data_IF_600367250682
#
_entry.id   IF_600367250682
#
_cell.length_a   1.000
_cell.length_b   1.000
_cell.length_c   1.000
_cell.angle_alpha   90.00
_cell.angle_beta   90.00
_cell.angle_gamma   90.00
#
_symmetry.space_group_name_H-M   'P 1'
#
loop_
_entity.id
_entity.type
_entity.pdbx_description
1 polymer ?
#
# COMPACT_ATOMS: atom_id res chain seq x y z
N UNK A 1 6.13 -14.45 8.26
CA UNK A 1 6.13 -13.58 8.65
C UNK A 1 5.96 -12.73 7.17
N UNK A 2 5.11 -11.07 7.19
CA UNK A 2 5.02 -10.48 5.81
C UNK A 2 5.04 -9.46 5.61
N UNK A 3 6.07 -8.89 5.19
CA UNK A 3 6.70 -7.50 5.21
C UNK A 3 6.10 -6.47 4.13
N UNK A 4 5.48 -5.28 4.17
CA UNK A 4 5.46 -4.70 3.30
C UNK A 4 6.09 -3.70 2.97
N UNK A 5 7.10 -2.70 2.30
CA UNK A 5 7.73 -1.80 2.38
C UNK A 5 6.94 -0.91 1.41
N UNK A 6 6.56 0.33 2.07
CA UNK A 6 5.63 1.19 0.81
C UNK A 6 5.95 2.78 1.83
N UNK A 7 4.99 3.73 1.40
CA UNK A 7 5.51 5.23 1.88
C UNK A 7 5.24 6.86 0.31
N UNK A 8 6.15 7.18 0.38
CA UNK A 8 6.05 8.21 -0.76
C UNK A 8 6.35 7.35 -2.10
N UNK A 9 7.56 6.99 -1.97
CA UNK A 9 8.48 6.35 -2.84
C UNK A 9 9.59 5.73 -2.40
N UNK A 10 9.37 4.14 -2.07
CA UNK A 10 10.48 3.46 -1.54
C UNK A 10 11.95 3.46 -2.48
N UNK A 11 11.79 3.96 -3.68
CA UNK A 11 13.23 3.67 -4.41
C UNK A 11 14.00 5.10 -4.98
N UNK A 12 13.25 6.31 -4.37
CA UNK A 12 14.00 7.29 -3.14
C UNK A 12 14.94 6.89 -2.49
N UNK A 13 14.55 5.88 -1.73
CA UNK A 13 15.53 5.40 -0.41
C UNK A 13 17.03 5.29 -0.54
N UNK A 14 18.30 5.35 -0.59
CA UNK A 14 19.47 5.30 -1.20
C UNK A 14 19.76 3.57 -0.48
N UNK A 15 18.89 3.22 0.75
CA UNK A 15 19.20 2.29 1.75
C UNK A 15 18.43 1.16 1.67
N UNK A 16 17.54 1.29 0.76
CA UNK A 16 16.29 0.56 0.67
C UNK A 16 16.76 -0.85 0.15
N UNK A 17 17.93 -1.28 -0.68
CA UNK A 17 18.32 -2.79 -0.36
C UNK A 17 19.08 -3.14 0.61
N UNK A 18 19.88 -2.51 1.40
CA UNK A 18 20.14 -3.06 2.97
C UNK A 18 19.08 -3.17 3.81
N UNK A 19 17.90 -2.35 3.48
CA UNK A 19 16.50 -3.29 4.55
C UNK A 19 16.03 -4.07 3.98
N UNK A 20 15.81 -4.54 2.41
CA UNK A 20 15.68 -5.79 1.91
C UNK A 20 16.02 -6.60 2.58
N UNK A 21 17.68 -6.23 2.62
CA UNK A 21 18.31 -7.64 2.73
C UNK A 21 18.47 -8.53 4.27
N UNK A 22 18.37 -7.16 5.49
CA UNK A 22 18.29 -7.47 6.44
C UNK A 22 16.61 -8.14 6.47
N UNK A 23 15.37 -7.58 5.89
CA UNK A 23 13.82 -8.08 5.90
C UNK A 23 13.80 -9.51 5.33
N UNK A 24 14.60 -9.69 4.61
CA UNK A 24 14.52 -11.50 3.98
C UNK A 24 15.09 -12.16 4.87
N UNK A 25 16.05 -12.40 6.17
CA UNK A 25 16.53 -12.68 7.25
C UNK A 25 15.35 -12.96 8.31
N UNK A 26 14.15 -12.11 8.38
CA UNK A 26 13.54 -12.15 9.41
C UNK A 26 12.22 -12.51 9.28
N UNK A 27 11.16 -12.17 8.02
CA UNK A 27 10.71 -12.54 6.65
C UNK A 27 10.53 -13.32 5.62
N UNK A 28 9.44 -13.93 5.61
CA UNK A 28 9.27 -15.13 4.27
C UNK A 28 8.59 -14.55 3.08
N UNK A 29 7.95 -13.56 3.25
CA UNK A 29 7.48 -12.75 1.92
C UNK A 29 7.70 -10.63 2.18
N UNK A 30 8.52 -10.31 1.05
CA UNK A 30 8.95 -8.97 1.19
C UNK A 30 8.09 -8.20 -0.05
N UNK A 31 7.19 -7.66 0.16
CA UNK A 31 6.57 -6.65 -1.26
C UNK A 31 6.68 -5.39 -1.38
N UNK A 32 7.53 -4.71 -2.06
CA UNK A 32 7.54 -3.52 -2.61
C UNK A 32 6.23 -2.78 -3.19
N UNK A 33 5.63 -1.65 -2.44
CA UNK A 33 4.86 -1.07 -3.16
C UNK A 33 5.51 0.27 -3.47
N UNK A 34 5.25 0.22 -5.35
CA UNK A 34 5.81 1.51 -5.88
C UNK A 34 5.05 2.71 -6.90
N UNK A 35 5.56 3.80 -7.62
CA UNK A 35 4.78 4.50 -8.36
C UNK A 35 5.17 3.55 -10.02
N UNK A 36 6.31 2.56 -9.42
CA UNK A 36 6.42 2.43 -11.16
C UNK A 36 7.87 3.38 -11.31
N UNK A 37 8.15 4.11 -11.32
CA UNK A 37 9.22 5.44 -12.05
C UNK A 37 10.43 4.89 -12.17
N UNK A 38 10.95 4.69 -11.03
CA UNK A 38 12.43 4.52 -10.40
C UNK A 38 12.85 2.62 -11.40
N UNK A 39 12.29 2.63 -12.85
CA UNK A 39 12.29 1.56 -13.10
C UNK A 39 14.39 0.91 -13.43
N UNK A 40 14.87 1.51 -13.75
CA UNK A 40 16.30 0.42 -13.11
C UNK A 40 16.39 -0.04 -12.20
N UNK A 41 16.27 0.76 -11.18
CA UNK A 41 16.67 0.59 -9.52
C UNK A 41 15.27 -0.78 -9.35
N UNK A 42 14.41 -0.58 -9.72
CA UNK A 42 13.31 -1.85 -9.47
C UNK A 42 14.12 -2.79 -10.04
N UNK A 43 13.88 -2.87 -11.58
CA UNK A 43 14.75 -4.32 -12.40
C UNK A 43 16.12 -4.53 -11.25
N UNK A 44 16.88 -3.42 -10.85
CA UNK A 44 17.96 -4.34 -10.22
C UNK A 44 17.91 -4.98 -8.73
N UNK A 45 17.02 -3.95 -8.12
CA UNK A 45 16.44 -4.65 -6.87
C UNK A 45 15.52 -6.35 -7.39
N UNK A 46 15.08 -6.62 -8.23
CA UNK A 46 14.43 -8.02 -8.49
C UNK A 46 15.44 -8.67 -8.97
N UNK A 47 16.55 -8.70 -9.72
CA UNK A 47 17.83 -8.82 -10.10
C UNK A 47 18.80 -9.65 -8.78
N UNK A 48 18.74 -8.79 -8.41
CA UNK A 48 19.35 -9.17 -6.65
C UNK A 48 18.55 -9.94 -5.80
N UNK A 49 17.15 -10.10 -5.67
CA UNK A 49 15.97 -10.60 -4.88
C UNK A 49 14.92 -11.30 -5.62
N UNK A 50 15.68 -12.59 -6.06
CA UNK A 50 14.51 -13.13 -6.96
C UNK A 50 12.92 -13.14 -6.70
N UNK A 51 13.18 -13.43 -5.44
CA UNK A 51 11.70 -13.63 -4.43
C UNK A 51 11.13 -12.26 -4.24
N UNK A 52 11.23 -11.15 -4.76
CA UNK A 52 10.79 -10.18 -4.03
C UNK A 52 9.34 -9.77 -4.70
N UNK A 53 8.82 -9.10 -4.04
CA UNK A 53 7.16 -8.84 -4.27
C UNK A 53 7.17 -7.37 -5.05
N UNK A 54 6.41 -7.34 -6.00
CA UNK A 54 6.70 -5.56 -6.66
C UNK A 54 5.42 -5.57 -7.05
N UNK A 55 4.69 -4.45 -6.05
CA UNK A 55 3.69 -3.63 -6.93
C UNK A 55 3.66 -2.03 -7.23
N UNK A 56 2.97 -2.37 -8.58
CA UNK A 56 2.86 -0.99 -8.99
C UNK A 56 1.67 -0.05 -9.01
N UNK A 57 1.39 0.65 -8.35
CA UNK A 57 0.58 1.68 -8.21
C UNK A 57 0.10 2.05 -9.97
N UNK A 58 -1.20 1.64 -10.34
CA UNK A 58 -2.15 1.74 -11.34
C UNK A 58 -3.50 1.95 -10.82
N UNK A 59 -4.19 3.36 -11.14
CA UNK A 59 -5.02 3.89 -10.89
C UNK A 59 -6.39 3.80 -11.83
N UNK A 60 -6.28 3.49 -12.80
CA UNK A 60 -7.07 3.25 -14.29
C UNK A 60 -6.56 2.99 -15.56
N UNK A 61 -6.77 2.86 -16.53
CA UNK A 61 -6.36 2.79 -17.79
C UNK A 61 -5.60 3.42 -18.70
N UNK A 62 -4.68 4.00 -19.21
CA UNK A 62 -4.04 4.43 -20.05
C UNK A 62 -4.01 6.15 -19.47
N UNK A 63 -4.91 6.97 -19.91
CA UNK A 63 -4.78 8.13 -19.97
C UNK A 63 -5.38 8.53 -18.52
N UNK A 64 -6.20 8.11 -17.90
CA UNK A 64 -6.90 7.97 -16.82
C UNK A 64 -6.31 7.66 -16.09
N UNK A 65 -5.05 7.26 -15.81
CA UNK A 65 -4.13 6.63 -14.67
C UNK A 65 -3.28 7.74 -14.90
N UNK A 66 -2.65 8.47 -15.79
CA UNK A 66 -2.24 9.58 -15.96
C UNK A 66 -2.42 10.73 -15.91
N UNK A 67 -3.51 11.02 -15.52
CA UNK A 67 -4.62 12.22 -15.24
C UNK A 67 -4.13 12.11 -13.32
N UNK A 68 -4.67 11.22 -13.17
CA UNK A 68 -4.57 10.77 -11.47
C UNK A 68 -3.33 10.45 -10.69
N UNK A 69 -2.15 10.09 -12.06
CA UNK A 69 -1.00 10.06 -11.14
C UNK A 69 -0.11 11.12 -11.32
N UNK A 70 -0.98 12.32 -12.25
CA UNK A 70 -0.38 14.05 -12.46
C UNK A 70 0.77 13.27 -13.57
N UNK A 71 1.17 12.62 -14.17
CA UNK A 71 2.32 12.25 -14.73
C UNK A 71 2.05 11.53 -16.32
N UNK A 72 2.21 11.93 -17.41
CA UNK A 72 2.19 11.61 -18.64
C UNK A 72 2.65 10.18 -19.22
N UNK A 73 2.29 9.00 -19.66
CA UNK A 73 2.96 8.29 -19.70
C UNK A 73 3.50 7.21 -18.76
N UNK A 74 2.52 7.66 -17.44
CA UNK A 74 3.03 6.76 -16.13
C UNK A 74 2.50 5.20 -16.17
N UNK A 75 1.04 5.28 -17.30
CA UNK A 75 0.36 3.77 -17.16
C UNK A 75 1.30 2.77 -18.10
N UNK A 76 2.08 3.61 -19.52
CA UNK A 76 2.99 2.78 -19.99
C UNK A 76 4.10 2.85 -19.64
N UNK A 77 4.79 3.19 -18.99
CA UNK A 77 6.15 2.90 -18.11
C UNK A 77 5.58 1.73 -16.76
N UNK A 78 4.54 1.69 -16.24
CA UNK A 78 4.51 0.67 -15.08
C UNK A 78 4.39 -0.54 -16.17
N UNK A 79 3.07 -0.37 -16.90
CA UNK A 79 2.87 -1.89 -17.60
C UNK A 79 4.12 -2.68 -18.27
N UNK A 80 5.33 -1.16 -18.79
CA UNK A 80 6.42 -2.26 -19.40
C UNK A 80 7.35 -2.08 -18.49
N UNK A 81 7.29 -1.85 -17.18
CA UNK A 81 8.02 -2.69 -15.98
C UNK A 81 7.52 -3.66 -15.57
N UNK A 82 5.95 -4.16 -15.49
CA UNK A 82 5.85 -5.14 -14.98
C UNK A 82 5.64 -6.40 -16.23
N UNK A 83 6.03 -6.01 -16.95
CA UNK A 83 6.36 -6.91 -18.59
C UNK A 83 7.16 -7.46 -18.47
N UNK A 84 8.62 -6.65 -18.27
CA UNK A 84 9.79 -6.41 -17.84
C UNK A 84 10.13 -7.82 -16.67
N UNK A 85 9.80 -7.43 -15.82
CA UNK A 85 9.65 -8.19 -14.53
C UNK A 85 9.08 -9.31 -14.71
N UNK A 86 8.42 -9.48 -15.55
CA UNK A 86 7.33 -11.03 -15.89
C UNK A 86 8.45 -11.78 -16.30
N UNK A 87 8.90 -11.55 -17.93
CA UNK A 87 10.10 -12.13 -18.36
C UNK A 87 11.17 -12.00 -18.01
N UNK A 88 11.69 -11.91 -16.97
CA UNK A 88 12.35 -11.27 -15.86
C UNK A 88 12.48 -13.17 -14.75
N UNK A 89 11.27 -13.72 -15.09
CA UNK A 89 11.05 -14.31 -14.26
C UNK A 89 10.26 -13.85 -12.67
N UNK A 90 10.37 -13.16 -12.44
CA UNK A 90 9.76 -12.36 -11.07
C UNK A 90 8.37 -12.81 -11.02
N UNK A 91 8.34 -13.59 -9.81
CA UNK A 91 6.41 -14.60 -9.86
C UNK A 91 5.74 -14.08 -8.81
N UNK A 92 5.93 -13.07 -8.27
CA UNK A 92 5.45 -12.02 -6.78
C UNK A 92 5.41 -10.79 -7.48
N UNK A 93 4.64 -10.43 -8.62
CA UNK A 93 4.37 -9.07 -9.49
C UNK A 93 2.91 -9.04 -9.83
N UNK A 94 2.60 -7.34 -9.73
CA UNK A 94 1.34 -6.96 -10.17
C UNK A 94 0.99 -5.63 -9.45
N UNK A 95 -0.22 -5.14 -9.40
CA UNK A 95 -0.39 -3.54 -9.48
C UNK A 95 -1.23 -3.65 -8.47
N UNK A 96 -1.54 -2.22 -8.37
CA UNK A 96 -2.81 -1.89 -7.37
C UNK A 96 -3.60 -0.86 -7.58
N UNK A 97 -4.65 -0.48 -7.28
CA UNK A 97 -5.67 0.45 -7.42
C UNK A 97 -6.04 0.93 -6.38
N UNK A 98 -6.08 1.95 -5.88
CA UNK A 98 -6.43 2.93 -4.91
C UNK A 98 -8.05 3.52 -5.84
N UNK A 99 -9.13 2.94 -5.19
CA UNK A 99 -10.74 3.50 -6.34
C UNK A 99 -11.16 4.46 -5.11
N UNK A 100 -11.82 4.97 -6.34
CA UNK A 100 -12.52 6.39 -5.77
C UNK A 100 -13.90 6.57 -6.77
N UNK A 101 -14.03 7.53 -6.39
CA UNK A 101 -15.51 8.28 -7.96
C UNK A 101 -14.65 8.26 -9.52
N UNK A 102 -13.76 8.62 -9.06
CA UNK A 102 -12.63 8.90 -10.55
C UNK A 102 -12.51 7.65 -11.62
N UNK A 103 -12.26 6.59 -10.90
CA UNK A 103 -11.45 5.51 -11.49
C UNK A 103 -12.29 4.13 -11.33
N UNK A 104 -13.54 3.62 -9.57
CA UNK A 104 -13.85 2.43 -9.95
C UNK A 104 -14.42 2.07 -11.34
N UNK A 105 -14.84 2.90 -12.34
CA UNK A 105 -15.55 1.76 -13.68
C UNK A 105 -14.16 1.19 -14.05
N UNK A 106 -12.85 1.99 -14.13
CA UNK A 106 -11.60 1.12 -14.62
C UNK A 106 -10.97 -0.13 -13.98
N UNK A 107 -11.52 -0.26 -12.66
CA UNK A 107 -11.21 -1.46 -11.52
C UNK A 107 -12.03 -3.03 -11.61
N UNK A 108 -12.65 -3.00 -12.66
CA UNK A 108 -12.90 -4.39 -13.46
C UNK A 108 -12.32 -4.48 -14.19
N UNK A 109 -11.85 -3.92 -15.26
CA UNK A 109 -10.69 -3.75 -16.65
C UNK A 109 -9.74 -4.19 -16.29
N UNK A 110 -9.18 -3.43 -15.23
CA UNK A 110 -7.64 -3.88 -14.74
C UNK A 110 -7.55 -4.99 -13.89
N UNK A 111 -8.88 -5.71 -13.50
CA UNK A 111 -8.63 -6.99 -12.60
C UNK A 111 -8.69 -8.27 -13.98
N UNK A 112 -9.35 -7.83 -15.12
CA UNK A 112 -9.53 -8.63 -16.18
C UNK A 112 -7.99 -8.93 -16.72
N UNK A 113 -7.28 -7.22 -16.74
CA UNK A 113 -5.90 -7.69 -17.47
C UNK A 113 -4.96 -8.25 -16.91
N UNK A 114 -5.11 -7.87 -15.12
CA UNK A 114 -4.29 -8.59 -14.83
C UNK A 114 -4.13 -10.26 -15.08
N UNK A 115 -5.24 -10.37 -15.07
CA UNK A 115 -5.76 -12.43 -14.77
C UNK A 115 -4.98 -12.84 -16.70
N UNK A 116 -5.81 -11.48 -17.34
CA UNK A 116 -4.37 -12.41 -18.90
C UNK A 116 -3.53 -11.90 -18.97
N UNK A 117 -2.61 -11.21 -17.72
CA UNK A 117 -1.37 -11.25 -17.62
C UNK A 117 -0.52 -12.32 -16.73
N UNK A 118 -1.40 -12.78 -15.82
CA UNK A 118 -0.83 -13.83 -14.79
C UNK A 118 -0.32 -13.18 -13.45
N UNK A 119 -0.55 -12.06 -13.14
CA UNK A 119 -0.19 -10.75 -12.26
C UNK A 119 -1.00 -10.85 -11.12
N UNK A 120 -0.66 -10.04 -9.97
CA UNK A 120 -1.51 -9.97 -8.85
C UNK A 120 -2.37 -8.23 -9.30
N UNK A 121 -3.43 -8.31 -8.82
CA UNK A 121 -4.51 -7.12 -8.43
C UNK A 121 -5.27 -6.78 -7.22
N UNK A 122 -4.63 -5.93 -6.40
CA UNK A 122 -4.97 -5.90 -5.67
C UNK A 122 -5.86 -4.00 -5.40
N UNK A 123 -6.88 -4.06 -4.47
CA UNK A 123 -7.76 -2.46 -4.50
C UNK A 123 -7.54 -1.95 -3.24
N UNK A 124 -7.99 -0.85 -3.05
CA UNK A 124 -7.99 -0.40 -1.93
C UNK A 124 -9.28 0.99 -1.71
N UNK A 125 -9.70 1.43 -0.82
CA UNK A 125 -10.52 2.10 -0.50
C UNK A 125 -9.99 3.45 -0.46
N UNK A 126 -10.51 4.84 -1.60
CA UNK A 126 -9.88 6.21 -1.44
C UNK A 126 -10.12 6.87 -0.05
N UNK A 127 -9.48 6.75 0.77
CA UNK A 127 -9.09 7.30 2.28
C UNK A 127 -8.56 7.99 2.85
N UNK A 128 -8.76 8.77 4.20
CA UNK A 128 -8.39 9.85 4.65
C UNK A 128 -7.07 8.72 5.41
N UNK A 129 -5.70 9.67 5.30
CA UNK A 129 -4.58 8.71 6.48
C UNK A 129 -4.23 10.03 7.08
N UNK A 130 -3.60 10.00 8.15
CA UNK A 130 -2.94 10.81 8.85
C UNK A 130 -1.33 10.96 8.92
N UNK A 131 -0.83 9.29 8.14
CA UNK A 131 0.22 9.67 7.66
C UNK A 131 0.79 10.81 6.91
N UNK A 132 -0.15 10.31 5.48
CA UNK A 132 -0.37 11.12 4.65
C UNK A 132 -0.40 12.80 4.33
N UNK A 133 -0.71 13.19 5.45
CA UNK A 133 -1.44 14.33 6.04
C UNK A 133 -2.86 14.54 4.86
N UNK A 134 -3.71 13.63 4.57
CA UNK A 134 -5.00 13.30 3.88
C UNK A 134 -5.98 13.35 4.74
N UNK A 135 -6.99 14.20 4.67
CA UNK A 135 -8.44 14.56 5.35
C UNK A 135 -9.25 15.35 4.71
N UNK A 136 -8.72 15.29 3.16
CA UNK A 136 -9.97 16.07 2.54
C UNK A 136 -10.48 14.70 1.44
N UNK A 137 -9.84 13.67 1.53
CA UNK A 137 -10.19 12.38 0.73
C UNK A 137 -11.53 11.88 0.80
N UNK A 138 -12.60 11.93 -0.36
CA UNK A 138 -13.98 11.77 0.32
C UNK A 138 -14.47 10.96 -1.03
N UNK A 139 -15.48 9.93 -0.65
CA UNK A 139 -15.84 9.74 -1.79
C UNK A 139 -17.41 9.62 -2.23
N UNK A 140 -17.87 10.67 -2.69
CA UNK A 140 -19.04 11.52 -3.05
C UNK A 140 -20.14 10.70 -3.59
N UNK A 141 -19.85 9.94 -4.79
CA UNK A 141 -20.41 8.95 -5.72
C UNK A 141 -20.64 7.70 -4.96
N UNK A 142 -21.36 7.33 -3.83
CA UNK A 142 -20.61 5.67 -3.16
C UNK A 142 -21.71 4.81 -3.68
N UNK A 143 -22.96 4.68 -4.31
CA UNK A 143 -23.94 3.76 -5.00
C UNK A 143 -23.18 3.72 -6.21
N UNK A 144 -22.26 4.29 -6.85
CA UNK A 144 -21.95 3.89 -8.00
C UNK A 144 -20.68 3.42 -8.06
N UNK A 145 -19.53 3.54 -7.16
CA UNK A 145 -18.30 3.01 -6.46
C UNK A 145 -18.89 1.42 -5.96
N UNK A 146 -19.82 1.41 -5.04
CA UNK A 146 -20.03 0.27 -4.39
C UNK A 146 -20.53 -0.53 -5.46
N UNK A 147 -21.42 0.09 -6.44
CA UNK A 147 -21.84 -1.23 -7.89
C UNK A 147 -20.78 -1.83 -8.67
N UNK A 148 -19.84 -0.76 -8.40
CA UNK A 148 -18.30 -1.37 -9.55
C UNK A 148 -17.90 -2.28 -8.52
N UNK A 149 -17.51 -1.79 -7.29
CA UNK A 149 -17.23 -3.10 -6.55
C UNK A 149 -17.79 -4.32 -6.49
N UNK A 150 -19.42 -4.79 -6.40
CA UNK A 150 -20.16 -5.66 -6.78
C UNK A 150 -19.85 -6.67 -7.97
N UNK A 151 -19.49 -5.64 -9.37
CA UNK A 151 -19.26 -6.34 -10.57
C UNK A 151 -17.65 -6.98 -10.52
N UNK A 152 -16.89 -6.19 -9.69
CA UNK A 152 -15.50 -7.06 -9.49
C UNK A 152 -15.57 -8.26 -8.31
N UNK A 153 -16.94 -8.27 -7.52
CA UNK A 153 -16.95 -9.58 -6.78
C UNK A 153 -17.51 -10.60 -7.18
N UNK A 154 -18.35 -10.23 -8.42
CA UNK A 154 -18.81 -11.13 -8.86
C UNK A 154 -18.09 -11.72 -9.88
N UNK A 155 -17.37 -10.87 -10.58
CA UNK A 155 -16.27 -11.67 -11.58
C UNK A 155 -15.24 -12.38 -10.46
N UNK A 156 -15.07 -11.92 -9.24
CA UNK A 156 -13.67 -12.83 -8.80
C UNK A 156 -14.54 -14.23 -8.32
N UNK A 157 -15.96 -14.14 -7.80
CA UNK A 157 -16.45 -15.49 -7.50
C UNK A 157 -16.99 -16.33 -8.35
N UNK A 158 -16.40 -16.07 -9.59
CA UNK A 158 -16.51 -17.18 -10.56
C UNK A 158 -15.06 -18.33 -11.02
N UNK A 159 -14.32 -17.47 -10.64
CA UNK A 159 -12.93 -18.13 -9.79
C UNK A 159 -12.63 -19.29 -8.68
N UNK A 160 -13.20 -20.70 -8.89
CA UNK A 160 -13.20 -21.74 -7.55
C UNK A 160 -11.83 -21.46 -6.79
N UNK A 161 -11.06 -20.61 -6.71
CA UNK A 161 -9.83 -20.56 -5.67
C UNK A 161 -10.21 -19.63 -4.62
N UNK A 162 -9.44 -20.31 -3.21
CA UNK A 162 -9.72 -19.75 -1.84
C UNK A 162 -9.19 -18.55 -2.19
N UNK A 163 -8.34 -17.82 -3.12
CA UNK A 163 -7.35 -17.15 -3.10
C UNK A 163 -8.69 -15.83 -3.52
N UNK A 164 -9.51 -16.14 -4.95
CA UNK A 164 -10.41 -14.98 -5.41
C UNK A 164 -11.91 -14.86 -4.49
N UNK A 165 -11.69 -15.97 -3.51
CA UNK A 165 -12.66 -15.79 -2.32
C UNK A 165 -12.40 -14.93 -1.32
N UNK A 166 -10.94 -15.13 -0.50
CA UNK A 166 -11.06 -14.20 0.19
C UNK A 166 -11.01 -12.74 -0.49
N UNK A 167 -10.20 -12.54 -1.91
CA UNK A 167 -10.18 -11.38 -2.66
C UNK A 167 -11.71 -10.88 -2.86
N UNK A 168 -12.70 -11.30 -2.85
CA UNK A 168 -14.48 -11.50 -2.87
C UNK A 168 -14.61 -10.49 -1.70
N UNK A 169 -14.04 -11.31 -0.62
CA UNK A 169 -14.77 -11.03 0.75
C UNK A 169 -13.93 -9.39 1.40
N UNK A 170 -12.42 -9.44 0.88
CA UNK A 170 -11.65 -8.63 1.42
C UNK A 170 -12.40 -7.01 0.42
N UNK A 171 -12.70 -7.21 -0.43
CA UNK A 171 -13.28 -6.14 -1.42
C UNK A 171 -15.18 -6.02 -0.14
N UNK A 172 -15.56 -7.00 -0.42
CA UNK A 172 -17.47 -6.62 0.40
C UNK A 172 -16.76 -5.89 1.65
N UNK A 173 -15.53 -6.18 2.64
CA UNK A 173 -14.91 -4.92 3.35
C UNK A 173 -15.02 -3.53 3.36
N UNK A 174 -14.83 -3.53 2.16
CA UNK A 174 -14.16 -2.08 1.08
C UNK A 174 -15.53 -1.65 0.84
N UNK A 175 -16.53 -2.47 0.78
CA UNK A 175 -18.09 -1.49 0.33
C UNK A 175 -18.49 -1.58 1.82
N UNK A 176 -18.40 -2.36 3.08
CA UNK A 176 -18.95 -1.42 3.83
C UNK A 176 -18.35 -0.04 4.92
N UNK A 177 -16.51 -0.18 4.60
CA UNK A 177 -16.05 0.84 4.67
C UNK A 177 -16.57 1.85 4.34
N UNK A 178 -16.69 2.02 2.73
CA UNK A 178 -17.82 2.74 1.94
C UNK A 178 -18.83 3.25 2.45
N UNK A 179 -19.77 2.61 3.02
CA UNK A 179 -21.07 2.31 3.72
C UNK A 179 -20.82 3.39 4.92
N UNK A 180 -19.48 3.33 5.71
CA UNK A 180 -19.56 3.99 7.05
C UNK A 180 -19.95 3.12 8.02
N UNK A 181 -19.90 1.97 7.88
CA UNK A 181 -20.35 0.78 8.73
C UNK A 181 -18.98 0.48 9.80
N UNK A 182 -19.51 -0.12 10.91
CA UNK A 182 -18.16 -0.58 11.56
C UNK A 182 -17.73 -1.93 10.78
N UNK A 183 -16.16 -2.06 11.18
CA UNK A 183 -15.62 -3.24 10.35
C UNK A 183 -16.08 -4.55 10.72
N UNK A 184 -16.04 -5.67 9.81
CA UNK A 184 -16.55 -6.75 9.84
C UNK A 184 -16.05 -8.00 10.64
N UNK A 185 -14.30 -7.74 10.98
CA UNK A 185 -13.39 -8.12 11.31
C UNK A 185 -13.19 -7.40 12.53
N UNK A 186 -12.85 -7.99 14.06
CA UNK A 186 -11.96 -7.02 14.58
C UNK A 186 -10.72 -6.43 13.91
N UNK A 187 -10.05 -5.61 14.62
CA UNK A 187 -8.84 -4.49 14.42
C UNK A 187 -7.52 -5.47 14.81
N UNK A 188 -6.69 -6.08 13.96
CA UNK A 188 -5.66 -6.44 14.87
C UNK A 188 -3.81 -5.44 14.70
N UNK A 189 -4.48 -4.17 14.46
CA UNK A 189 -3.20 -3.46 14.99
C UNK A 189 -3.18 -3.08 15.88
N UNK A 190 -1.85 -2.77 15.97
CA UNK A 190 -0.58 -2.99 17.29
C UNK A 190 -0.52 -4.33 17.75
N UNK A 191 -1.32 -5.64 17.22
CA UNK A 191 -1.09 -6.89 17.78
C UNK A 191 -0.34 -7.57 17.15
N UNK A 192 -1.30 -8.13 15.97
CA UNK A 192 -0.66 -9.03 14.41
C UNK A 192 0.13 -8.02 13.76
N UNK A 193 0.14 -6.78 13.61
CA UNK A 193 0.75 -5.95 12.72
C UNK A 193 1.40 -4.48 13.41
N UNK A 194 1.86 -4.14 12.64
CA UNK A 194 2.25 -2.52 13.38
C UNK A 194 3.05 -1.60 11.78
N UNK A 195 3.16 -0.59 12.01
CA UNK A 195 3.55 0.27 10.55
C UNK A 195 4.74 1.03 11.46
N UNK A 196 6.13 0.78 10.74
CA UNK A 196 7.09 1.80 11.20
C UNK A 196 7.57 2.82 9.82
N UNK A 197 7.45 4.29 10.33
CA UNK A 197 7.69 5.29 9.74
C UNK A 197 9.47 5.21 9.25
N UNK A 198 9.78 6.01 8.17
CA UNK A 198 11.28 5.88 7.80
C UNK A 198 11.62 6.69 9.30
N UNK A 199 11.36 7.75 10.01
CA UNK A 199 12.18 7.83 11.20
C UNK A 199 12.64 7.32 12.29
N UNK A 200 12.00 5.72 11.90
CA UNK A 200 11.91 4.53 12.92
C UNK A 200 10.69 4.78 14.25
N UNK A 201 9.77 5.66 14.33
CA UNK A 201 8.43 5.68 15.02
C UNK A 201 7.52 4.48 14.55
N UNK A 202 7.15 3.67 15.69
CA UNK A 202 6.50 2.82 15.26
C UNK A 202 4.74 2.82 15.84
N UNK A 203 3.75 2.74 14.56
CA UNK A 203 2.55 2.97 14.94
C UNK A 203 2.06 1.42 15.09
N UNK A 204 0.44 1.68 15.87
CA UNK A 204 -0.27 0.33 15.72
C UNK A 204 -0.86 0.29 13.85
N UNK A 205 -1.03 1.28 13.22
CA UNK A 205 -1.41 1.54 11.81
C UNK A 205 -0.76 1.84 11.39
N UNK A 206 -1.10 2.52 9.64
CA UNK A 206 -0.51 3.79 9.13
C UNK A 206 -1.77 4.79 9.08
N UNK A 207 -2.98 4.43 9.69
CA UNK A 207 -4.32 5.27 9.84
C UNK A 207 -4.19 5.80 11.41
N UNK A 208 -3.38 5.51 12.42
CA UNK A 208 -3.39 6.25 13.54
C UNK A 208 -2.44 7.05 14.11
N UNK A 209 -2.95 8.00 14.93
CA UNK A 209 -1.98 9.08 14.85
C UNK A 209 -0.93 8.78 16.58
N UNK A 210 -1.51 7.79 17.07
CA UNK A 210 -0.95 7.42 18.46
C UNK A 210 0.10 6.37 17.99
N UNK A 211 1.35 6.81 18.48
CA UNK A 211 2.92 6.56 18.34
C UNK A 211 2.93 5.09 19.73
N UNK A 212 3.34 3.87 19.08
CA UNK A 212 3.52 3.03 19.94
C UNK A 212 5.00 3.09 20.65
N UNK A 213 6.29 3.18 20.31
CA UNK A 213 7.96 3.30 20.20
C UNK A 213 8.53 3.78 19.50
N UNK A 214 9.67 4.51 20.08
CA UNK A 214 10.51 5.23 19.24
C UNK A 214 11.39 4.21 19.12
N UNK A 215 12.18 3.51 17.86
CA UNK A 215 12.96 2.55 17.53
C UNK A 215 14.22 3.69 18.09
N UNK A 216 15.21 3.02 18.77
CA UNK A 216 16.78 4.11 18.99
C UNK A 216 17.10 4.02 17.64
N UNK A 217 17.51 5.64 17.47
CA UNK A 217 17.25 6.33 15.82
C UNK A 217 18.97 5.43 15.39
N UNK A 218 19.44 5.10 14.73
CA UNK A 218 20.86 5.00 14.26
C UNK A 218 20.95 6.32 13.88
N UNK A 219 21.72 7.18 13.98
CA UNK A 219 22.26 8.26 14.19
C UNK A 219 21.36 9.08 12.97
N UNK A 220 21.11 10.63 12.79
CA UNK A 220 20.44 11.59 12.12
C UNK A 220 21.14 11.80 10.95
N UNK A 221 22.18 11.18 10.23
CA UNK A 221 23.07 11.98 9.47
C UNK A 221 22.37 11.94 8.15
N UNK A 222 21.66 11.26 7.63
CA UNK A 222 20.88 11.65 6.44
C UNK A 222 19.93 12.01 5.90
N UNK A 223 19.31 12.47 6.68
CA UNK A 223 17.83 12.89 6.00
C UNK A 223 17.22 14.38 7.40
N UNK A 224 17.15 15.70 6.88
CA UNK A 224 16.32 16.91 7.94
C UNK A 224 14.91 16.17 8.48
N UNK A 225 14.10 16.50 9.47
CA UNK A 225 13.12 16.25 10.16
C UNK A 225 12.19 16.64 9.30
N UNK A 226 10.97 16.41 8.82
CA UNK A 226 10.05 17.69 8.08
C UNK A 226 9.99 18.92 8.78
N UNK A 227 9.41 19.63 7.37
CA UNK A 227 9.54 20.98 8.49
C UNK A 227 8.61 21.34 9.43
N UNK A 228 7.68 21.04 9.37
CA UNK A 228 6.38 20.95 10.47
C UNK A 228 6.83 20.68 11.91
N UNK A 229 7.97 19.47 12.04
CA UNK A 229 8.50 18.91 13.22
C UNK A 229 9.51 20.09 13.61
N UNK A 230 8.70 20.89 14.72
CA UNK A 230 10.48 21.74 15.65
C UNK A 230 11.12 21.00 16.60
N UNK A 231 12.52 21.34 16.49
CA UNK A 231 13.46 20.64 17.01
C UNK A 231 13.26 20.33 19.15
N UNK A 232 12.01 20.95 19.00
CA UNK A 232 11.69 20.60 20.48
C UNK A 232 10.87 19.56 21.11
N UNK A 233 10.11 18.83 19.74
CA UNK A 233 9.32 17.69 19.93
C UNK A 233 9.90 16.40 19.80
N UNK A 234 11.43 16.08 19.63
CA UNK A 234 12.27 15.32 19.51
C UNK A 234 12.99 14.94 20.72
N UNK A 235 12.49 15.00 22.08
CA UNK A 235 13.51 14.97 23.70
C UNK A 235 12.51 14.71 24.52
N UNK A 236 11.21 15.13 24.18
CA UNK A 236 10.50 14.42 25.50
C UNK A 236 9.97 12.86 25.26
N UNK A 237 10.94 12.39 26.24
CA UNK A 237 10.46 11.07 26.51
C UNK A 237 8.79 10.82 26.86
N UNK A 238 7.81 9.91 27.07
CA UNK A 238 6.76 9.49 27.75
C UNK A 238 6.69 10.15 28.97
N UNK A 239 5.73 10.78 29.97
CA UNK A 239 5.50 11.35 31.18
C UNK A 239 5.02 9.37 31.49
N UNK A 240 5.74 9.44 32.75
CA UNK A 240 5.25 8.16 33.67
C UNK A 240 4.07 8.32 33.85
N UNK A 241 2.79 7.87 33.72
CA UNK A 241 1.85 7.43 34.60
C UNK A 241 0.48 7.75 33.75
N UNK A 242 -0.25 7.42 33.36
CA UNK A 242 -1.55 7.48 33.15
C UNK A 242 -2.51 5.88 32.65
N UNK A 243 -2.77 4.95 33.54
CA UNK A 243 -3.36 3.70 32.84
C UNK A 243 -4.98 4.56 32.51
N UNK A 244 -5.40 4.84 31.74
CA UNK A 244 -6.73 4.64 31.60
C UNK A 244 -7.26 3.77 30.74
N UNK A 245 -8.22 2.65 31.82
CA UNK A 245 -9.12 1.84 31.46
C UNK A 245 -10.15 2.38 30.18
N UNK A 246 -10.53 2.33 29.21
CA UNK A 246 -11.03 2.79 28.14
C UNK A 246 -11.73 2.09 26.82
N UNK A 247 -12.65 0.92 27.39
CA UNK A 247 -12.81 0.40 25.72
C UNK A 247 -13.09 0.99 24.87
N UNK A 248 -12.60 0.28 23.80
CA UNK A 248 -13.06 0.07 21.96
C UNK A 248 -14.49 0.02 21.63
#
# INVERSE_FOLDING_TARGET
KFVNITGGEPFVRRDLEDIVEVMFKKSDRIVISTSGWHTDRIIKMAEKFPNIGIRVSIEGLSQKNDDLRGREGSFDRAMRLLLTLKEMGVKDIGYGCTVSNKNSEDMLWLYKLSRELGMEFATAAFHNSYYFHKDDNEITNKDEVIGNFHKLIEELLKDNSPKSWYRAFFNLGLINYIRGNPRMLPCEAGTANFFIEPYGDVFPCNGLEERYWNLPRCQPHRYPPPPHLGPSALCRGPPAGSRRSGGC
#
